data_IF_112222987805
#
_entry.id   IF_112222987805
#
_cell.length_a   1.000
_cell.length_b   1.000
_cell.length_c   1.000
_cell.angle_alpha   90.00
_cell.angle_beta   90.00
_cell.angle_gamma   90.00
#
_symmetry.space_group_name_H-M   'P 1'
#
loop_
_entity.id
_entity.type
_entity.pdbx_description
1 polymer ?
#
# COMPACT_ATOMS: atom_id res chain seq x y z
N UNK A 1 43.41 17.56 -24.74
CA UNK A 1 43.06 17.64 -23.72
C UNK A 1 42.06 18.21 -23.46
N UNK A 2 40.91 17.81 -22.82
CA UNK A 2 39.58 18.16 -22.66
C UNK A 2 39.87 18.23 -21.10
N UNK A 3 40.47 19.59 -20.42
CA UNK A 3 39.77 19.72 -19.41
C UNK A 3 39.30 20.53 -18.62
N UNK A 4 37.80 20.26 -18.15
CA UNK A 4 36.60 20.72 -18.19
C UNK A 4 36.08 19.64 -16.97
N UNK A 5 36.09 20.37 -15.68
CA UNK A 5 35.21 19.60 -14.77
C UNK A 5 33.86 20.07 -15.19
N UNK A 6 33.32 19.31 -15.67
CA UNK A 6 31.88 19.19 -16.00
C UNK A 6 30.71 18.94 -14.97
N UNK A 7 30.98 18.57 -14.17
CA UNK A 7 30.32 18.26 -12.43
C UNK A 7 29.92 19.52 -12.12
N UNK A 8 30.58 20.62 -12.14
CA UNK A 8 30.11 21.98 -11.15
C UNK A 8 29.64 22.93 -12.07
N UNK A 9 28.90 22.51 -12.75
CA UNK A 9 27.54 23.19 -13.43
C UNK A 9 26.17 22.82 -12.85
N UNK A 10 26.32 21.12 -12.73
CA UNK A 10 25.04 20.66 -11.59
C UNK A 10 24.64 21.38 -10.50
N UNK A 11 23.58 21.83 -10.34
CA UNK A 11 23.16 22.23 -9.30
C UNK A 11 23.38 20.96 -8.00
N UNK A 12 23.48 21.58 -6.58
CA UNK A 12 24.13 20.60 -5.83
C UNK A 12 23.04 19.23 -5.37
N UNK A 13 21.98 19.31 -5.23
CA UNK A 13 21.12 18.70 -5.19
C UNK A 13 21.62 17.34 -6.53
N UNK A 14 21.38 17.80 -7.68
CA UNK A 14 22.15 16.45 -8.80
C UNK A 14 23.19 15.95 -8.52
N UNK A 15 24.66 16.79 -7.79
CA UNK A 15 25.54 16.39 -7.88
C UNK A 15 25.47 14.98 -6.57
N UNK A 16 25.21 15.64 -5.86
CA UNK A 16 24.38 14.20 -4.55
C UNK A 16 23.88 13.19 -4.95
N UNK A 17 22.71 13.20 -5.57
CA UNK A 17 22.22 11.99 -6.32
C UNK A 17 23.07 11.30 -7.63
N UNK A 18 23.59 11.82 -8.19
CA UNK A 18 24.51 11.28 -8.91
C UNK A 18 25.83 10.65 -8.27
N UNK A 19 26.19 11.38 -7.32
CA UNK A 19 27.23 10.56 -6.53
C UNK A 19 26.66 9.64 -5.46
N UNK A 20 25.16 9.49 -5.49
CA UNK A 20 24.64 8.43 -4.42
C UNK A 20 24.28 7.04 -5.28
N UNK A 21 23.90 7.80 -6.52
CA UNK A 21 23.75 6.46 -7.65
C UNK A 21 24.79 5.97 -8.19
N UNK A 22 26.38 6.38 -8.27
CA UNK A 22 27.56 6.01 -8.46
C UNK A 22 27.82 5.34 -7.32
N UNK A 23 27.92 5.75 -6.47
CA UNK A 23 28.09 4.78 -4.95
C UNK A 23 27.21 3.78 -5.02
N UNK A 24 26.13 3.58 -4.98
CA UNK A 24 24.94 2.56 -5.06
C UNK A 24 25.65 1.62 -6.16
N UNK A 25 25.95 1.61 -7.60
CA UNK A 25 26.10 0.88 -7.93
C UNK A 25 27.38 -0.10 -7.85
N UNK A 26 28.62 1.21 -7.88
CA UNK A 26 29.98 0.66 -7.47
C UNK A 26 29.86 -0.70 -5.89
N UNK A 27 29.06 -0.18 -5.29
CA UNK A 27 28.78 -1.01 -3.87
C UNK A 27 28.08 -2.41 -4.27
N UNK A 28 27.35 -2.29 -4.99
CA UNK A 28 26.75 -3.48 -6.06
C UNK A 28 27.22 -4.38 -6.39
N UNK A 29 28.30 -3.54 -7.03
CA UNK A 29 29.48 -4.31 -8.08
C UNK A 29 30.49 -5.19 -7.26
N UNK A 30 30.39 -4.10 -5.89
CA UNK A 30 31.99 -4.63 -4.49
C UNK A 30 30.91 -6.22 -4.26
N UNK A 31 29.32 -6.01 -3.58
CA UNK A 31 28.95 -6.77 -3.23
C UNK A 31 28.91 -8.18 -3.85
N UNK A 32 28.61 -7.95 -5.11
CA UNK A 32 28.50 -8.57 -6.19
C UNK A 32 29.72 -9.92 -6.19
N UNK A 33 30.77 -9.25 -5.96
CA UNK A 33 32.24 -10.08 -5.68
C UNK A 33 32.66 -10.96 -4.33
N UNK A 34 31.94 -10.36 -3.52
CA UNK A 34 32.18 -10.59 -2.41
C UNK A 34 31.20 -11.85 -1.99
N UNK A 35 29.73 -11.74 -2.88
CA UNK A 35 29.14 -12.99 -2.44
C UNK A 35 28.71 -12.73 -1.51
N UNK A 36 28.05 -13.98 -0.68
CA UNK A 36 26.49 -14.23 -0.03
C UNK A 36 27.29 -13.90 1.67
N UNK A 37 29.04 -13.76 1.58
CA UNK A 37 29.25 -13.20 2.85
C UNK A 37 29.13 -11.66 3.29
N UNK A 38 28.75 -10.69 2.01
CA UNK A 38 28.39 -9.39 2.21
C UNK A 38 26.79 -9.48 2.33
N UNK A 39 26.15 -10.07 2.50
CA UNK A 39 24.74 -9.96 3.05
C UNK A 39 24.53 -9.11 4.18
N UNK A 40 24.78 -9.69 5.30
CA UNK A 40 24.43 -9.32 6.42
C UNK A 40 25.00 -8.18 6.80
N UNK A 41 26.53 -7.75 6.13
CA UNK A 41 27.03 -6.79 5.98
C UNK A 41 26.13 -5.28 5.48
N UNK A 42 25.18 -5.80 4.00
CA UNK A 42 24.47 -4.56 3.35
C UNK A 42 23.48 -4.52 3.74
N UNK A 43 22.95 -5.34 4.65
CA UNK A 43 21.24 -5.66 5.28
C UNK A 43 21.52 -4.92 6.62
N UNK A 44 22.66 -4.65 7.09
CA UNK A 44 22.86 -3.79 8.23
C UNK A 44 23.33 -2.47 8.09
N UNK A 45 23.46 -2.19 6.86
CA UNK A 45 24.21 -0.67 6.32
C UNK A 45 23.08 -0.05 5.64
N UNK A 46 21.94 -1.16 4.65
CA UNK A 46 20.81 -0.32 4.78
C UNK A 46 19.62 0.07 5.75
N UNK A 47 19.47 -0.81 7.32
CA UNK A 47 19.07 -0.80 8.16
C UNK A 47 19.73 0.42 8.68
N UNK A 48 21.02 0.77 9.00
CA UNK A 48 21.22 2.66 9.44
C UNK A 48 20.78 3.47 8.20
N UNK A 49 20.98 3.44 7.14
CA UNK A 49 20.17 4.35 6.39
C UNK A 49 18.73 4.73 6.54
N UNK A 50 18.13 3.39 6.56
CA UNK A 50 16.92 3.51 7.22
C UNK A 50 16.19 4.29 8.52
N UNK A 51 16.97 4.29 9.50
CA UNK A 51 16.89 4.41 10.59
C UNK A 51 17.02 5.94 10.64
N UNK A 52 18.07 6.65 9.72
CA UNK A 52 18.05 8.25 9.77
C UNK A 52 16.85 8.50 8.54
N UNK A 53 16.78 7.58 7.52
CA UNK A 53 15.40 8.08 6.75
C UNK A 53 14.89 7.21 6.23
N UNK A 54 13.67 7.02 6.69
CA UNK A 54 13.11 5.36 6.40
C UNK A 54 11.95 5.76 5.38
N UNK A 55 12.23 6.83 4.63
CA UNK A 55 11.66 6.80 3.28
C UNK A 55 12.62 6.52 2.10
N UNK A 56 14.03 6.76 2.43
CA UNK A 56 15.04 6.93 1.78
C UNK A 56 14.79 5.86 0.35
N UNK A 57 14.70 6.29 -0.58
CA UNK A 57 14.07 5.67 -1.83
C UNK A 57 15.37 4.02 -2.17
N UNK A 58 16.36 4.89 -2.55
CA UNK A 58 17.51 4.09 -3.01
C UNK A 58 18.45 3.47 -2.35
N UNK A 59 18.10 3.74 -0.96
CA UNK A 59 18.22 2.51 0.12
C UNK A 59 17.29 1.06 0.35
N UNK A 60 16.15 1.26 0.28
CA UNK A 60 15.07 0.56 0.00
C UNK A 60 15.26 -0.51 -0.94
N UNK A 61 15.94 0.16 -2.73
CA UNK A 61 16.20 -0.14 -3.71
C UNK A 61 17.16 -0.97 -3.77
N UNK A 62 18.26 -0.62 -2.83
CA UNK A 62 19.33 -1.66 -2.76
C UNK A 62 19.33 -2.66 -1.98
N UNK A 63 18.58 -2.76 -0.58
CA UNK A 63 17.79 -3.93 0.16
C UNK A 63 17.28 -4.69 -0.51
N UNK A 64 16.51 -4.23 -1.27
CA UNK A 64 15.69 -5.16 -2.43
C UNK A 64 16.58 -5.95 -3.08
N UNK A 65 17.55 -5.60 -3.76
CA UNK A 65 18.21 -6.07 -4.96
C UNK A 65 19.61 -6.81 -3.99
N UNK A 66 19.79 -6.43 -2.58
CA UNK A 66 20.70 -7.74 -1.95
C UNK A 66 19.98 -8.83 -1.71
N UNK A 67 18.40 -8.67 -1.57
CA UNK A 67 17.58 -9.89 -0.89
C UNK A 67 17.45 -10.50 -2.03
N UNK A 68 17.86 -9.96 -3.44
CA UNK A 68 17.39 -11.17 -4.45
C UNK A 68 18.71 -11.72 -4.67
N UNK A 69 19.88 -11.30 -5.19
CA UNK A 69 21.00 -11.76 -5.15
C UNK A 69 22.18 -12.29 -4.80
N UNK A 70 21.84 -12.09 -3.04
CA UNK A 70 22.59 -12.47 -1.76
C UNK A 70 21.85 -13.23 -0.70
N UNK A 71 20.48 -12.89 -1.02
CA UNK A 71 19.40 -14.12 -0.16
C UNK A 71 19.41 -12.68 1.01
N UNK A 72 18.68 -13.66 2.50
CA UNK A 72 18.66 -12.78 3.81
C UNK A 72 17.16 -12.42 3.73
N UNK A 73 16.09 -13.76 3.29
CA UNK A 73 14.97 -13.16 3.11
C UNK A 73 13.85 -13.67 4.52
N UNK A 74 14.73 -14.30 5.32
CA UNK A 74 14.52 -15.46 6.84
C UNK A 74 14.10 -13.92 7.89
N UNK A 75 14.63 -12.93 7.73
CA UNK A 75 14.69 -11.81 8.85
C UNK A 75 13.91 -11.28 8.03
N UNK A 76 13.82 -10.57 7.22
CA UNK A 76 13.18 -9.55 6.41
C UNK A 76 11.63 -9.37 6.57
N UNK A 77 10.73 -10.16 6.48
CA UNK A 77 8.98 -10.32 7.01
C UNK A 77 9.56 -9.21 8.46
N UNK A 78 9.65 -10.11 9.30
CA UNK A 78 10.19 -9.59 10.56
C UNK A 78 10.54 -8.03 10.95
N UNK A 79 11.63 -7.37 9.97
CA UNK A 79 11.84 -5.75 10.06
C UNK A 79 10.60 -5.00 9.10
N UNK A 80 10.54 -5.71 8.42
CA UNK A 80 8.96 -5.17 8.20
C UNK A 80 8.13 -4.74 8.79
N UNK A 81 7.51 -5.69 9.73
CA UNK A 81 7.04 -5.84 11.37
C UNK A 81 7.47 -4.80 11.93
N UNK A 82 8.70 -4.72 12.39
CA UNK A 82 9.30 -3.40 13.28
C UNK A 82 9.08 -2.53 13.16
N UNK A 83 9.68 -1.96 11.50
CA UNK A 83 9.11 -0.28 11.03
C UNK A 83 7.95 0.06 11.12
N UNK A 84 7.07 -1.14 10.72
CA UNK A 84 5.05 -0.84 11.18
C UNK A 84 4.73 -0.70 11.98
N UNK A 85 5.92 -0.96 12.91
CA UNK A 85 5.03 -0.67 14.75
C UNK A 85 5.80 0.16 15.09
N UNK A 86 6.89 1.01 14.54
CA UNK A 86 7.18 2.32 14.74
C UNK A 86 6.83 3.15 13.75
N UNK A 87 6.13 3.26 12.65
CA UNK A 87 5.17 4.44 12.16
C UNK A 87 4.48 3.27 11.05
N UNK A 88 3.18 2.82 11.58
CA UNK A 88 2.67 2.13 10.78
C UNK A 88 1.83 3.23 9.29
N UNK A 89 2.29 4.63 9.20
CA UNK A 89 2.41 4.98 8.38
C UNK A 89 3.20 4.89 7.33
N UNK A 90 4.27 4.41 7.75
CA UNK A 90 5.30 4.13 6.65
C UNK A 90 5.15 3.00 5.32
N UNK A 91 4.68 3.74 4.30
CA UNK A 91 4.35 3.09 3.01
C UNK A 91 5.71 2.40 2.08
N UNK A 92 6.43 2.57 2.53
CA UNK A 92 7.70 2.37 1.72
C UNK A 92 7.84 0.71 2.61
N UNK A 93 7.59 0.90 3.63
CA UNK A 93 7.84 -0.51 4.78
C UNK A 93 6.31 -1.46 4.28
N UNK A 94 5.53 -0.83 4.41
CA UNK A 94 3.91 -1.87 3.64
C UNK A 94 4.58 -2.26 2.19
N UNK A 95 5.40 -1.66 1.36
CA UNK A 95 5.94 -1.60 -0.01
C UNK A 95 6.71 -3.14 0.11
N UNK A 96 7.74 -2.88 0.56
CA UNK A 96 8.65 -3.64 1.21
C UNK A 96 7.68 -5.19 1.46
N UNK A 97 7.27 -5.24 2.99
CA UNK A 97 6.34 -6.12 3.09
C UNK A 97 5.84 -7.01 1.76
N UNK A 98 5.37 -6.07 1.00
CA UNK A 98 4.61 -7.00 -0.24
C UNK A 98 5.41 -7.61 -1.19
N UNK A 99 6.81 -6.94 -1.31
CA UNK A 99 8.05 -7.20 -2.31
C UNK A 99 8.37 -8.73 -1.19
N UNK A 100 8.88 -9.24 -0.31
CA UNK A 100 8.87 -10.21 0.65
C UNK A 100 8.14 -11.02 0.46
N UNK A 101 6.97 -11.08 0.52
CA UNK A 101 5.72 -12.09 0.51
C UNK A 101 5.61 -12.23 -1.13
N UNK A 102 5.89 -11.39 -2.14
CA UNK A 102 6.01 -11.93 -3.33
C UNK A 102 6.77 -12.39 -4.40
N UNK A 103 8.16 -11.92 -4.08
CA UNK A 103 9.33 -12.68 -3.83
C UNK A 103 10.04 -13.52 -3.81
N UNK A 104 10.00 -13.71 -2.08
CA UNK A 104 10.74 -14.70 -1.41
C UNK A 104 10.62 -16.16 -1.74
N UNK A 105 11.70 -16.88 -2.09
CA UNK A 105 11.37 -17.98 -2.42
C UNK A 105 10.89 -18.79 -1.26
N UNK A 106 10.88 -18.54 -0.01
CA UNK A 106 10.71 -19.17 1.00
C UNK A 106 9.30 -19.24 1.72
N UNK A 107 8.32 -18.21 1.32
CA UNK A 107 7.06 -17.72 2.10
C UNK A 107 6.16 -18.53 1.20
N UNK A 108 6.17 -18.86 0.03
CA UNK A 108 5.59 -19.50 -0.88
C UNK A 108 4.05 -18.68 -1.07
N UNK A 109 4.92 -17.59 -1.50
CA UNK A 109 3.68 -16.05 -2.30
C UNK A 109 2.71 -15.71 -1.61
N UNK A 110 1.68 -14.83 -2.36
CA UNK A 110 0.67 -14.47 -2.02
C UNK A 110 -0.47 -15.52 -1.70
N UNK A 111 -0.57 -16.68 -2.10
CA UNK A 111 -1.43 -17.76 -1.65
C UNK A 111 -1.22 -18.35 -0.61
N UNK A 112 -0.06 -18.56 -0.03
CA UNK A 112 0.26 -19.50 1.14
C UNK A 112 0.25 -18.64 2.31
N UNK A 113 0.41 -17.40 1.96
CA UNK A 113 0.64 -15.85 2.82
C UNK A 113 -0.94 -15.32 2.71
N UNK A 114 -1.79 -14.82 2.67
CA UNK A 114 -2.77 -14.52 2.30
C UNK A 114 -3.62 -14.36 3.35
N UNK A 115 -4.26 -15.25 3.99
CA UNK A 115 -4.57 -15.45 5.58
C UNK A 115 -3.98 -14.61 6.67
N UNK A 116 -2.66 -15.51 7.08
CA UNK A 116 -1.95 -14.07 7.94
C UNK A 116 -1.91 -12.63 7.45
N UNK A 117 -1.34 -12.29 6.26
CA UNK A 117 -1.20 -10.92 5.89
C UNK A 117 -2.57 -9.85 5.79
N UNK A 118 -3.98 -11.08 5.28
CA UNK A 118 -5.24 -10.01 5.67
C UNK A 118 -5.32 -9.70 7.53
N UNK A 119 -5.17 -10.94 7.96
CA UNK A 119 -5.44 -10.54 9.72
C UNK A 119 -4.74 -9.69 9.95
N UNK A 120 -3.28 -9.26 9.67
CA UNK A 120 -2.20 -8.55 10.08
C UNK A 120 -2.82 -7.11 9.62
N UNK A 121 -2.98 -7.06 8.37
CA UNK A 121 -3.73 -5.71 7.86
C UNK A 121 -4.93 -5.04 8.05
N UNK A 122 -5.91 -6.36 8.36
CA UNK A 122 -7.27 -6.20 9.16
C UNK A 122 -7.28 -5.13 10.96
N UNK A 123 -6.08 -5.53 10.99
CA UNK A 123 -5.88 -5.28 12.60
C UNK A 123 -5.13 -3.85 12.76
N UNK A 124 -4.35 -3.76 11.89
CA UNK A 124 -3.59 -2.28 11.24
C UNK A 124 -4.87 -1.50 11.06
N UNK A 125 -5.33 -1.79 10.32
CA UNK A 125 -6.76 -1.16 9.51
C UNK A 125 -7.77 -0.39 10.81
N UNK A 126 -8.13 -1.57 11.41
CA UNK A 126 -8.99 -1.00 13.01
C UNK A 126 -8.69 -0.28 13.52
N UNK A 127 -7.64 -0.20 13.67
CA UNK A 127 -6.54 0.30 14.48
C UNK A 127 -6.41 2.42 14.12
N UNK A 128 -5.79 2.29 12.64
CA UNK A 128 -6.01 3.56 11.88
C UNK A 128 -6.65 3.30 10.98
N UNK A 129 -7.88 3.58 10.33
CA UNK A 129 -8.50 2.97 9.57
C UNK A 129 -8.17 4.82 8.25
N UNK A 130 -7.47 6.16 8.52
CA UNK A 130 -7.15 6.76 7.88
C UNK A 130 -5.63 6.51 7.55
N UNK A 131 -5.17 5.38 7.35
CA UNK A 131 -3.74 5.10 6.74
C UNK A 131 -4.20 4.48 5.43
N UNK A 132 -4.38 5.24 4.70
CA UNK A 132 -3.98 4.67 3.31
C UNK A 132 -3.33 3.24 2.59
N UNK A 133 -2.09 3.30 3.08
CA UNK A 133 -1.13 2.64 2.61
C UNK A 133 -1.42 0.76 2.81
N UNK A 134 -2.49 0.84 4.53
CA UNK A 134 -3.16 -0.18 4.56
C UNK A 134 -4.11 -0.97 4.02
N UNK A 135 -5.27 0.08 3.06
CA UNK A 135 -6.15 -0.23 2.41
C UNK A 135 -5.66 -0.82 1.34
N UNK A 136 -4.22 -0.08 0.81
CA UNK A 136 -3.88 -0.82 -0.68
C UNK A 136 -3.12 -1.79 -0.59
N UNK A 137 -2.32 -1.87 0.54
CA UNK A 137 -1.75 -3.43 0.65
C UNK A 137 -2.80 -4.78 0.67
N UNK A 138 -3.68 -4.03 1.60
CA UNK A 138 -5.00 -5.03 1.34
C UNK A 138 -5.67 -5.40 0.11
N UNK A 139 -5.55 -4.28 -0.56
CA UNK A 139 -6.42 -4.42 -1.91
C UNK A 139 -5.22 -5.74 -3.10
N UNK A 140 -3.73 -5.20 -2.42
CA UNK A 140 -2.52 -5.48 -3.07
C UNK A 140 -3.01 -7.43 -2.94
N UNK A 141 -2.89 -7.96 -1.30
CA UNK A 141 -3.43 -9.64 -1.33
C UNK A 141 -3.87 -9.87 -1.99
N UNK A 142 -4.50 -9.61 -3.01
CA UNK A 142 -5.75 -10.84 -3.99
C UNK A 142 -5.98 -9.87 -4.98
N UNK A 143 -4.66 -9.45 -5.55
CA UNK A 143 -3.74 -9.51 -7.07
C UNK A 143 -4.14 -10.40 -7.79
N UNK A 144 -5.33 -9.90 -9.03
CA UNK A 144 -5.44 -11.10 -10.17
C UNK A 144 -6.41 -12.22 -9.25
N UNK A 145 -6.81 -12.34 -8.43
CA UNK A 145 -8.05 -13.22 -7.75
C UNK A 145 -8.93 -12.05 -7.26
N UNK A 146 -9.86 -11.22 -7.81
CA UNK A 146 -11.36 -10.18 -7.16
C UNK A 146 -12.07 -11.09 -6.95
N UNK A 147 -12.39 -12.52 -6.77
CA UNK A 147 -13.29 -13.54 -6.68
C UNK A 147 -13.09 -13.70 -5.42
N UNK A 148 -12.10 -13.95 -4.82
CA UNK A 148 -11.67 -14.28 -3.82
C UNK A 148 -11.56 -13.00 -2.59
N UNK A 149 -11.38 -11.88 -3.05
CA UNK A 149 -11.68 -10.37 -2.50
C UNK A 149 -13.06 -10.17 -2.23
N UNK A 150 -13.62 -10.46 -2.99
CA UNK A 150 -14.99 -10.44 -3.06
C UNK A 150 -15.89 -11.25 -2.15
N UNK A 151 -15.27 -12.72 -1.81
CA UNK A 151 -15.96 -13.36 -0.81
C UNK A 151 -15.43 -13.33 0.00
N UNK A 152 -14.79 -12.65 0.86
CA UNK A 152 -13.80 -12.22 1.92
C UNK A 152 -14.47 -11.59 2.97
N UNK A 153 -14.86 -12.97 3.97
CA UNK A 153 -15.67 -12.25 5.11
C UNK A 153 -14.67 -11.03 6.15
N UNK A 154 -13.79 -11.47 6.37
CA UNK A 154 -12.54 -10.35 7.07
C UNK A 154 -13.00 -8.77 6.58
N UNK A 155 -12.91 -8.92 4.96
CA UNK A 155 -12.41 -7.48 4.46
C UNK A 155 -14.12 -6.75 4.65
N UNK A 156 -15.30 -7.90 4.51
CA UNK A 156 -16.26 -7.15 4.26
C UNK A 156 -16.62 -6.64 5.78
N UNK A 157 -16.52 -7.48 6.60
CA UNK A 157 -16.67 -7.22 8.20
C UNK A 157 -16.10 -5.53 8.40
N UNK A 158 -15.05 -6.25 8.34
CA UNK A 158 -14.15 -4.49 8.51
C UNK A 158 -14.72 -3.61 8.01
N UNK A 159 -14.90 -3.73 6.11
CA UNK A 159 -15.97 -2.26 6.35
C UNK A 159 -17.11 -1.83 7.02
N UNK A 160 -17.36 -3.12 7.15
CA UNK A 160 -19.00 -2.58 8.22
C UNK A 160 -18.99 -2.12 9.45
N UNK A 161 -17.46 -2.57 10.15
CA UNK A 161 -17.03 -2.11 11.30
C UNK A 161 -16.83 -0.48 11.27
N UNK A 162 -15.90 -0.18 10.33
CA UNK A 162 -15.36 0.71 9.91
C UNK A 162 -15.84 2.16 9.43
N UNK A 163 -17.45 1.56 8.49
CA UNK A 163 -18.64 2.31 8.58
C UNK A 163 -19.72 2.94 9.47
N UNK A 164 -19.89 1.97 10.51
CA UNK A 164 -20.61 1.94 12.20
C UNK A 164 -19.60 3.13 12.82
N UNK A 165 -18.73 3.18 12.87
CA UNK A 165 -17.97 3.79 13.54
C UNK A 165 -18.08 5.62 13.21
N UNK A 166 -18.65 5.82 11.99
CA UNK A 166 -18.91 7.02 11.39
C UNK A 166 -17.74 8.33 11.33
N UNK A 167 -16.59 7.46 11.56
CA UNK A 167 -15.39 8.43 11.34
C UNK A 167 -14.32 7.54 10.74
N UNK A 168 -13.72 8.69 9.88
CA UNK A 168 -12.57 7.91 8.73
C UNK A 168 -13.14 6.97 7.74
N UNK A 169 -13.81 7.08 7.16
CA UNK A 169 -14.43 6.05 6.78
C UNK A 169 -14.13 6.12 4.72
N UNK A 170 -13.58 7.21 4.44
CA UNK A 170 -13.39 7.29 3.37
C UNK A 170 -13.14 6.13 2.51
N UNK A 171 -11.76 5.45 3.30
CA UNK A 171 -11.21 4.55 2.41
C UNK A 171 -12.05 3.01 2.63
N UNK A 172 -12.93 2.86 3.77
CA UNK A 172 -13.55 1.76 3.59
C UNK A 172 -14.97 2.40 2.57
N UNK A 173 -15.15 3.21 2.48
CA UNK A 173 -16.48 3.71 1.71
C UNK A 173 -15.76 3.57 -0.04
N UNK A 174 -15.03 3.66 -0.32
CA UNK A 174 -14.02 3.56 -1.39
C UNK A 174 -13.85 2.34 -2.00
N UNK A 175 -13.39 1.45 -0.53
CA UNK A 175 -13.24 -0.20 -0.48
C UNK A 175 -14.74 -0.74 -0.88
N UNK A 176 -15.61 -0.57 -0.04
CA UNK A 176 -16.77 -1.18 -0.25
C UNK A 176 -16.91 -0.86 -1.98
N UNK A 177 -17.19 0.34 -2.69
CA UNK A 177 -17.42 0.66 -3.56
C UNK A 177 -16.55 0.32 -4.94
N UNK A 178 -15.66 -0.39 -4.76
CA UNK A 178 -14.87 -1.13 -5.51
C UNK A 178 -15.46 -2.73 -5.21
N UNK A 179 -15.73 -3.42 -4.10
CA UNK A 179 -16.18 -4.52 -4.01
C UNK A 179 -17.94 -4.91 -4.45
N UNK A 180 -18.14 -3.37 -4.76
CA UNK A 180 -19.59 -3.87 -5.43
C UNK A 180 -19.49 -3.72 -6.97
N UNK A 181 -18.10 -2.71 -7.47
CA UNK A 181 -18.13 -3.01 -8.74
C UNK A 181 -17.33 -4.50 -9.45
N UNK A 182 -17.02 -4.99 -8.59
CA UNK A 182 -16.39 -6.44 -8.56
C UNK A 182 -17.53 -7.42 -8.58
N UNK A 183 -18.83 -6.91 -8.27
CA UNK A 183 -20.14 -8.02 -7.71
C UNK A 183 -20.47 -8.57 -6.58
N UNK A 184 -19.79 -7.67 -5.84
CA UNK A 184 -20.03 -7.67 -3.99
C UNK A 184 -22.16 -7.58 -4.07
N UNK A 185 -22.71 -8.06 -3.12
CA UNK A 185 -24.23 -7.66 -2.71
C UNK A 185 -24.02 -7.48 -1.19
N UNK A 186 -24.19 -6.26 -1.14
CA UNK A 186 -24.58 -5.26 0.46
C UNK A 186 -25.51 -5.76 1.03
N UNK A 187 -25.50 -6.58 2.16
CA UNK A 187 -26.35 -6.55 2.80
C UNK A 187 -27.38 -5.37 3.82
N UNK A 188 -28.44 -5.36 4.09
CA UNK A 188 -29.12 -4.68 4.90
C UNK A 188 -28.35 -3.88 5.85
N UNK A 189 -28.05 -4.27 6.60
CA UNK A 189 -26.80 -3.87 7.49
C UNK A 189 -25.92 -2.38 6.91
N UNK A 190 -24.66 -2.95 5.79
CA UNK A 190 -24.58 -2.03 4.83
C UNK A 190 -25.25 -0.67 4.29
N UNK A 191 -26.49 -1.10 4.08
CA UNK A 191 -27.52 0.17 3.33
C UNK A 191 -27.68 0.84 4.61
N UNK A 192 -28.15 0.06 5.67
CA UNK A 192 -28.71 1.29 6.89
C UNK A 192 -26.79 1.87 7.40
N UNK A 193 -25.76 1.48 7.26
CA UNK A 193 -24.92 2.21 7.77
C UNK A 193 -24.64 3.17 7.05
N UNK A 194 -24.29 3.14 5.65
CA UNK A 194 -24.40 4.22 4.46
C UNK A 194 -25.42 5.34 4.75
N UNK A 195 -26.94 5.05 5.20
CA UNK A 195 -27.71 5.92 5.11
C UNK A 195 -27.92 6.50 6.55
N UNK A 196 -26.89 5.95 7.27
CA UNK A 196 -26.73 6.69 8.72
C UNK A 196 -25.44 7.99 8.30
N UNK A 197 -25.22 7.63 7.43
CA UNK A 197 -23.46 8.68 6.72
C UNK A 197 -24.21 9.81 5.81
N UNK A 198 -25.65 9.68 5.34
CA UNK A 198 -26.17 10.77 4.49
C UNK A 198 -26.11 12.03 4.91
N UNK A 199 -25.88 12.91 5.02
CA UNK A 199 -26.38 14.37 5.48
C UNK A 199 -27.87 15.00 4.46
N UNK A 200 -28.48 15.87 5.49
CA UNK A 200 -29.93 16.09 5.35
C UNK A 200 -30.21 16.95 3.70
N UNK A 201 -28.88 17.25 2.86
CA UNK A 201 -28.70 17.59 1.98
C UNK A 201 -28.85 16.64 0.62
N UNK A 202 -29.00 15.15 0.60
CA UNK A 202 -28.97 14.27 -0.38
C UNK A 202 -30.83 14.80 -0.89
N UNK A 203 -31.03 15.36 -1.71
CA UNK A 203 -32.49 14.97 -1.96
C UNK A 203 -33.22 14.17 -3.00
N UNK A 204 -32.01 13.29 -3.55
CA UNK A 204 -32.62 12.37 -4.25
C UNK A 204 -32.34 11.22 -3.87
N UNK A 205 -33.43 10.08 -3.25
CA UNK A 205 -33.07 9.20 -2.97
C UNK A 205 -32.95 7.95 -4.20
N UNK A 206 -31.46 7.95 -4.70
CA UNK A 206 -30.66 7.05 -5.53
C UNK A 206 -31.27 5.82 -4.80
N UNK A 207 -31.68 5.21 -5.88
CA UNK A 207 -32.02 3.29 -5.23
C UNK A 207 -30.67 2.47 -5.78
N UNK A 208 -29.54 2.99 -6.30
CA UNK A 208 -28.46 2.03 -6.28
C UNK A 208 -27.40 2.72 -4.94
N UNK A 209 -27.22 1.92 -4.67
CA UNK A 209 -26.14 1.95 -3.30
C UNK A 209 -24.73 2.58 -3.87
N UNK A 210 -24.30 2.14 -5.04
CA UNK A 210 -22.92 2.42 -5.61
C UNK A 210 -23.08 4.23 -5.55
N UNK A 211 -24.15 4.11 -6.17
CA UNK A 211 -24.50 5.83 -6.78
C UNK A 211 -24.65 6.75 -5.48
N UNK A 212 -24.82 6.46 -4.60
CA UNK A 212 -24.93 6.92 -3.37
C UNK A 212 -23.68 7.07 -2.41
N UNK A 213 -23.28 5.84 -2.71
CA UNK A 213 -21.71 5.79 -1.81
C UNK A 213 -21.15 6.62 -2.87
N UNK A 214 -20.85 7.02 -4.19
CA UNK A 214 -20.33 8.07 -4.78
C UNK A 214 -20.77 9.43 -5.03
N UNK A 215 -21.74 9.73 -4.19
CA UNK A 215 -22.16 10.90 -4.11
C UNK A 215 -21.80 11.58 -2.35
N UNK A 216 -21.75 10.72 -1.55
CA UNK A 216 -21.03 10.98 -0.01
C UNK A 216 -19.16 11.40 -0.11
N UNK A 217 -18.70 10.64 -0.82
CA UNK A 217 -17.41 10.22 -1.19
C UNK A 217 -17.15 12.01 -2.12
N UNK A 218 -18.12 12.49 -2.80
CA UNK A 218 -17.91 13.39 -3.54
C UNK A 218 -17.75 14.31 -2.61
N UNK A 219 -18.57 14.30 -1.28
CA UNK A 219 -18.59 15.44 -0.13
C UNK A 219 -17.09 15.18 0.42
N UNK A 220 -17.09 13.69 0.88
CA UNK A 220 -15.79 13.82 2.34
C UNK A 220 -14.56 13.59 1.80
N UNK A 221 -14.27 13.86 0.23
CA UNK A 221 -12.97 13.95 -0.51
C UNK A 221 -12.81 14.88 -1.73
N UNK A 222 -13.33 16.02 -1.33
CA UNK A 222 -13.23 17.33 -1.97
C UNK A 222 -12.08 17.22 -3.14
N UNK A 223 -10.98 16.66 -2.85
CA UNK A 223 -9.60 16.84 -3.54
C UNK A 223 -10.36 16.01 -4.85
N UNK A 224 -10.88 15.01 -4.81
CA UNK A 224 -11.29 13.87 -5.69
C UNK A 224 -12.44 14.09 -6.60
N UNK A 225 -13.16 15.02 -6.04
CA UNK A 225 -14.50 15.15 -6.28
C UNK A 225 -15.00 14.81 -7.74
N UNK A 226 -13.92 15.47 -8.90
CA UNK A 226 -14.06 14.95 -10.32
C UNK A 226 -13.69 13.63 -10.55
N UNK A 227 -12.93 12.69 -9.88
CA UNK A 227 -12.48 11.76 -10.02
C UNK A 227 -14.02 11.13 -9.70
N UNK A 228 -14.71 10.98 -8.33
CA UNK A 228 -15.81 10.51 -7.97
C UNK A 228 -17.35 10.48 -8.95
N UNK A 229 -17.33 12.10 -9.28
CA UNK A 229 -18.42 12.43 -10.33
C UNK A 229 -18.17 11.54 -12.00
N UNK A 230 -16.83 11.16 -12.19
CA UNK A 230 -16.43 10.61 -13.07
C UNK A 230 -16.78 8.96 -12.84
N UNK A 231 -16.65 9.09 -11.72
CA UNK A 231 -16.45 7.07 -11.21
C UNK A 231 -18.20 6.78 -11.61
N UNK A 232 -18.68 7.75 -10.65
CA UNK A 232 -20.43 7.57 -10.53
C UNK A 232 -21.24 7.34 -12.29
N UNK A 233 -20.86 8.31 -13.55
CA UNK A 233 -21.02 7.82 -14.55
C UNK A 233 -20.79 6.67 -15.23
N UNK A 234 -19.75 6.04 -14.59
CA UNK A 234 -19.05 4.62 -15.09
C UNK A 234 -19.45 3.08 -14.42
N UNK A 235 -20.25 3.81 -13.34
CA UNK A 235 -20.93 2.56 -12.63
C UNK A 235 -22.00 1.58 -13.82
N UNK A 236 -21.86 0.64 -13.82
CA UNK A 236 -22.92 -0.22 -14.43
C UNK A 236 -24.10 -0.14 -13.78
N UNK A 237 -25.27 0.99 -15.11
CA UNK A 237 -26.61 1.21 -14.69
C UNK A 237 -27.28 -0.58 -14.70
N UNK A 238 -27.94 -0.49 -13.22
CA UNK A 238 -28.65 -1.45 -12.76
C UNK A 238 -29.81 -2.03 -13.93
N UNK A 239 -29.80 -2.63 -14.62
CA UNK A 239 -30.55 -3.20 -15.62
C UNK A 239 -32.45 -3.22 -15.17
#
# INVERSE_FOLDING_TARGET
MLNGNSWSVLPVAIQKIIRFDVYRHHRRWVAEKLGPEARNSELEFTKKILSVDAKHYHAWSHRQWVLQNLGGWEDELSYCSELLAEDIFNNSAWNQRYFVITRSPVLGGLKAMRESEVLFTVEAIISYPENESSWRYLRGLFKDESTLYVNDAQVSSLCLKILKTKSNYLFALSTLLDLICLGYQPNEDFRDAIEALRTSDFDKQDSDIAITICSILEQVDPIRVNYWVWRKSRLPQAA
#
